data_IF_764696219587
#
_entry.id   IF_764696219587
#
_cell.length_a   1.000
_cell.length_b   1.000
_cell.length_c   1.000
_cell.angle_alpha   90.00
_cell.angle_beta   90.00
_cell.angle_gamma   90.00
#
_symmetry.space_group_name_H-M   'P 1'
#
loop_
_entity.id
_entity.type
_entity.pdbx_description
1 polymer ?
#
# COMPACT_ATOMS: atom_id res chain seq x y z
N UNK A 1 22.23 -9.98 2.22
CA UNK A 1 22.96 -8.65 3.02
C UNK A 1 22.54 -7.45 2.76
N UNK A 2 22.15 -6.71 3.24
CA UNK A 2 22.16 -5.08 2.96
C UNK A 2 22.93 -4.77 3.07
N UNK A 3 23.68 -4.09 1.69
CA UNK A 3 24.58 -3.32 1.41
C UNK A 3 24.88 -1.82 1.44
N UNK A 4 23.50 -1.11 0.97
CA UNK A 4 23.60 0.00 0.82
C UNK A 4 22.06 0.49 1.73
N UNK A 5 22.14 1.92 1.82
CA UNK A 5 21.13 2.63 2.35
C UNK A 5 19.86 2.83 1.32
N UNK A 6 19.92 2.05 0.06
CA UNK A 6 19.21 2.72 -1.17
C UNK A 6 18.70 0.99 -0.94
N UNK A 7 19.22 0.12 -0.98
CA UNK A 7 18.90 -1.11 -0.95
C UNK A 7 17.86 -1.49 0.80
N UNK A 8 18.48 -1.11 1.74
CA UNK A 8 17.62 -0.45 3.18
C UNK A 8 16.26 0.25 2.62
N UNK A 9 16.16 1.37 2.31
CA UNK A 9 15.26 1.82 2.09
C UNK A 9 14.10 1.04 1.02
N UNK A 10 14.70 0.26 -0.12
CA UNK A 10 13.57 -0.34 -1.28
C UNK A 10 13.24 -1.48 -0.43
N UNK A 11 13.80 -2.67 0.53
CA UNK A 11 13.42 -3.29 1.33
C UNK A 11 12.44 -2.84 2.71
N UNK A 12 13.10 -2.02 2.89
CA UNK A 12 11.86 -1.39 4.30
C UNK A 12 10.52 -0.82 3.35
N UNK A 13 10.80 -0.04 2.83
CA UNK A 13 9.33 0.25 1.63
C UNK A 13 8.69 -0.87 0.82
N UNK A 14 9.78 -1.82 0.22
CA UNK A 14 8.69 -2.51 -0.68
C UNK A 14 8.02 -3.92 0.13
N UNK A 15 9.15 -4.54 1.15
CA UNK A 15 8.78 -5.24 1.76
C UNK A 15 8.07 -5.56 3.13
N UNK A 16 8.80 -5.24 4.21
CA UNK A 16 8.10 -4.49 5.46
C UNK A 16 7.14 -3.88 5.72
N UNK A 17 7.08 -2.47 4.64
CA UNK A 17 5.63 -1.83 4.70
C UNK A 17 4.39 -2.97 4.13
N UNK A 18 4.60 -3.09 2.92
CA UNK A 18 3.64 -4.24 2.53
C UNK A 18 3.41 -5.31 2.82
N UNK A 19 4.30 -6.44 3.48
CA UNK A 19 3.64 -7.23 4.55
C UNK A 19 3.28 -7.25 5.58
N UNK A 20 3.55 -5.72 6.49
CA UNK A 20 2.68 -4.98 7.22
C UNK A 20 1.12 -4.84 7.27
N UNK A 21 0.92 -4.00 5.81
CA UNK A 21 -0.56 -3.87 5.38
C UNK A 21 -1.38 -4.72 4.30
N UNK A 22 -0.26 -5.72 3.71
CA UNK A 22 -1.40 -7.79 3.82
C UNK A 22 -1.84 -8.12 5.27
N UNK A 23 -1.31 -7.70 6.07
CA UNK A 23 -1.39 -8.46 7.35
C UNK A 23 -2.60 -7.96 7.88
N UNK A 24 -2.10 -6.03 8.28
CA UNK A 24 -3.58 -5.15 8.60
C UNK A 24 -4.40 -5.48 7.54
N UNK A 25 -4.53 -5.65 6.38
CA UNK A 25 -5.87 -5.81 5.92
C UNK A 25 -6.70 -7.09 6.31
N UNK A 26 -5.76 -7.79 5.70
CA UNK A 26 -6.16 -9.65 6.39
C UNK A 26 -6.79 -9.71 7.37
N UNK A 27 -6.22 -9.17 8.19
CA UNK A 27 -6.70 -8.84 9.75
C UNK A 27 -8.55 -8.27 10.32
N UNK A 28 -8.11 -7.41 9.34
CA UNK A 28 -9.54 -6.04 9.31
C UNK A 28 -10.51 -6.44 8.63
N UNK A 29 -10.12 -7.17 7.50
CA UNK A 29 -11.16 -8.15 6.58
C UNK A 29 -12.33 -9.17 7.69
N UNK A 30 -11.10 -9.98 8.07
CA UNK A 30 -11.57 -10.91 8.72
C UNK A 30 -12.31 -10.50 10.26
N UNK A 31 -12.10 -9.02 10.82
CA UNK A 31 -12.81 -8.87 12.10
C UNK A 31 -14.03 -8.26 11.08
N UNK A 32 -14.19 -7.46 10.16
CA UNK A 32 -15.52 -6.81 9.53
C UNK A 32 -16.09 -8.19 8.96
N UNK A 33 -16.02 -8.97 8.67
CA UNK A 33 -16.70 -9.70 7.72
C UNK A 33 -17.13 -11.22 9.26
N UNK A 34 -16.71 -10.82 9.96
CA UNK A 34 -17.06 -11.92 11.70
C UNK A 34 -18.02 -11.05 12.25
N UNK A 35 -18.24 -9.81 12.39
CA UNK A 35 -18.90 -8.90 12.90
C UNK A 35 -20.15 -9.09 12.95
N UNK A 36 -20.99 -10.25 13.05
CA UNK A 36 -22.46 -10.50 13.42
C UNK A 36 -22.91 -10.53 14.69
N UNK A 37 -23.24 -9.82 15.13
CA UNK A 37 -24.51 -9.29 16.36
C UNK A 37 -25.27 -10.51 16.49
N UNK A 38 -26.18 -11.11 15.74
CA UNK A 38 -26.76 -12.02 16.12
C UNK A 38 -26.11 -13.79 16.85
N UNK A 39 -24.70 -13.69 16.37
CA UNK A 39 -23.96 -14.73 16.41
C UNK A 39 -23.22 -14.58 17.74
N UNK A 40 -23.38 -12.95 18.31
CA UNK A 40 -22.04 -12.64 19.01
C UNK A 40 -22.38 -12.32 20.60
N UNK A 41 -21.79 -12.85 21.24
CA UNK A 41 -22.00 -11.91 22.55
C UNK A 41 -21.70 -10.66 22.89
N UNK A 42 -22.42 -9.61 23.57
CA UNK A 42 -22.01 -7.88 23.59
C UNK A 42 -20.77 -7.95 23.86
N UNK A 43 -20.18 -8.72 24.63
CA UNK A 43 -18.36 -8.73 25.21
C UNK A 43 -17.66 -8.99 23.83
N UNK A 44 -18.08 -10.09 23.53
CA UNK A 44 -17.34 -10.21 21.69
C UNK A 44 -17.81 -9.16 20.64
N UNK A 45 -18.95 -8.26 20.25
CA UNK A 45 -18.94 -7.20 19.37
C UNK A 45 -17.99 -6.23 19.89
N UNK A 46 -18.31 -5.97 21.20
CA UNK A 46 -16.65 -4.95 21.71
C UNK A 46 -15.77 -5.27 21.42
N UNK A 47 -15.22 -6.46 21.60
CA UNK A 47 -13.67 -6.67 21.41
C UNK A 47 -13.43 -6.38 19.92
N UNK A 48 -14.74 -7.14 18.75
CA UNK A 48 -14.25 -7.11 17.30
C UNK A 48 -14.04 -5.59 16.86
N UNK A 49 -14.80 -4.73 17.67
CA UNK A 49 -15.25 -3.35 17.30
C UNK A 49 -13.71 -2.54 17.43
N UNK A 50 -13.00 -2.80 19.12
CA UNK A 50 -11.64 -2.43 19.08
C UNK A 50 -10.87 -3.01 18.25
N UNK A 51 -10.75 -4.50 17.81
CA UNK A 51 -9.64 -4.62 16.89
C UNK A 51 -9.95 -3.94 15.21
N UNK A 52 -11.37 -4.24 14.38
CA UNK A 52 -11.30 -2.91 13.87
C UNK A 52 -10.89 -1.86 13.77
N UNK A 53 -10.86 -0.97 14.83
CA UNK A 53 -10.40 0.19 15.34
C UNK A 53 -9.30 0.52 15.26
N UNK A 54 -8.38 -0.72 16.12
CA UNK A 54 -6.82 -0.49 15.91
C UNK A 54 -6.05 -0.76 14.28
N UNK A 55 -6.66 -2.00 14.11
CA UNK A 55 -6.36 -2.63 12.82
C UNK A 55 -6.21 -1.47 11.60
N UNK A 56 -7.67 -0.85 11.23
CA UNK A 56 -7.94 0.08 10.12
C UNK A 56 -6.91 1.58 10.45
N UNK A 57 -6.61 2.15 11.89
CA UNK A 57 -5.60 2.96 12.21
C UNK A 57 -3.93 2.50 11.86
N UNK A 58 -3.73 0.58 12.25
CA UNK A 58 -2.96 0.45 11.93
C UNK A 58 -1.92 0.89 10.37
N UNK A 59 -3.32 -0.16 9.26
CA UNK A 59 -3.79 0.28 8.03
C UNK A 59 -3.00 1.25 7.24
N UNK A 60 -3.54 2.30 7.99
CA UNK A 60 -3.82 3.80 7.37
C UNK A 60 -2.64 4.28 7.76
N UNK A 61 -2.15 4.19 8.91
CA UNK A 61 -0.69 4.23 9.27
C UNK A 61 0.44 3.92 8.16
N UNK A 62 0.32 2.33 8.13
CA UNK A 62 1.21 1.77 7.11
C UNK A 62 1.48 1.94 5.64
N UNK A 63 -0.32 2.23 5.48
CA UNK A 63 -0.20 2.45 3.97
C UNK A 63 0.20 3.95 3.52
N UNK A 64 -0.01 4.86 5.17
CA UNK A 64 0.59 6.29 4.22
C UNK A 64 2.34 6.46 4.58
N UNK A 65 2.95 5.61 5.08
CA UNK A 65 4.14 5.12 5.44
C UNK A 65 4.50 4.63 4.17
N UNK A 66 4.09 3.90 3.72
CA UNK A 66 4.30 3.06 2.29
C UNK A 66 4.54 4.19 1.37
N UNK A 67 3.50 5.16 1.05
CA UNK A 67 3.02 6.05 0.13
C UNK A 67 4.55 7.37 0.10
N UNK A 68 4.75 7.17 1.23
CA UNK A 68 5.34 8.73 1.56
C UNK A 68 6.92 8.29 0.98
N UNK A 69 7.50 7.29 2.18
CA UNK A 69 8.65 6.55 1.55
C UNK A 69 8.79 6.15 0.24
N UNK A 70 7.99 5.41 -0.67
CA UNK A 70 8.13 5.64 -2.31
C UNK A 70 8.08 6.55 -2.63
N UNK A 71 7.74 7.94 -2.38
CA UNK A 71 7.74 8.98 -3.13
C UNK A 71 8.51 9.76 -2.95
N UNK A 72 9.05 9.96 -1.70
CA UNK A 72 10.13 11.28 -0.98
C UNK A 72 11.50 10.45 -1.05
N UNK A 73 11.80 9.18 -0.89
CA UNK A 73 12.78 8.26 -0.59
C UNK A 73 13.16 7.97 -1.89
N UNK A 74 12.21 6.40 -2.44
CA UNK A 74 12.89 5.82 -3.30
C UNK A 74 12.44 6.01 -4.68
N UNK A 75 11.62 7.40 -5.02
CA UNK A 75 11.52 7.59 -6.23
C UNK A 75 12.45 8.76 -6.85
N UNK A 76 12.96 9.73 -6.35
CA UNK A 76 14.07 10.21 -6.45
C UNK A 76 15.20 9.65 -7.08
N UNK A 77 15.50 8.67 -6.30
CA UNK A 77 16.90 7.56 -7.15
C UNK A 77 16.27 6.79 -8.21
N UNK A 78 14.94 6.37 -8.28
CA UNK A 78 14.43 5.95 -9.70
C UNK A 78 14.63 6.81 -10.74
N UNK A 79 14.26 8.51 -10.41
CA UNK A 79 14.38 9.57 -11.32
C UNK A 79 15.72 9.97 -11.91
N UNK A 80 16.86 9.73 -11.42
CA UNK A 80 18.34 10.12 -11.38
C UNK A 80 18.75 9.93 -13.06
N UNK A 81 19.04 11.04 -12.99
CA UNK A 81 19.80 11.30 -14.47
C UNK A 81 21.04 11.48 -14.68
N UNK A 82 21.38 9.97 -15.93
CA UNK A 82 22.91 9.53 -16.10
C UNK A 82 23.77 11.30 -16.45
N UNK A 83 24.88 11.04 -15.90
CA UNK A 83 25.85 11.79 -16.24
C UNK A 83 25.60 11.98 -18.36
N UNK A 84 26.26 13.00 -18.99
CA UNK A 84 26.22 12.57 -20.49
C UNK A 84 27.81 11.64 -20.95
N UNK A 85 28.22 10.89 -19.82
CA UNK A 85 29.05 10.49 -20.71
C UNK A 85 29.23 8.70 -20.30
N UNK A 86 27.75 8.65 -19.74
CA UNK A 86 27.63 7.30 -18.93
C UNK A 86 27.12 6.26 -20.15
N UNK A 87 27.54 5.59 -20.83
CA UNK A 87 27.29 4.66 -21.36
C UNK A 87 26.35 3.36 -20.67
N UNK A 88 27.25 3.03 -19.63
CA UNK A 88 26.04 1.95 -18.34
C UNK A 88 24.97 2.78 -17.86
N UNK A 89 23.28 2.07 -18.38
CA UNK A 89 22.32 3.27 -17.30
C UNK A 89 21.94 2.40 -16.03
N UNK A 90 22.34 0.94 -15.57
CA UNK A 90 22.58 0.50 -14.85
C UNK A 90 21.98 0.55 -13.67
N UNK A 91 22.79 2.08 -13.32
CA UNK A 91 22.29 2.85 -11.67
C UNK A 91 21.16 3.81 -12.07
N UNK A 92 20.70 3.97 -12.95
CA UNK A 92 20.25 4.97 -13.78
C UNK A 92 18.35 4.66 -13.84
N UNK A 93 17.28 3.57 -12.86
CA UNK A 93 16.63 2.97 -13.76
C UNK A 93 15.55 3.11 -14.52
N UNK A 94 15.20 3.91 -14.39
CA UNK A 94 14.46 5.27 -15.57
C UNK A 94 15.06 5.05 -17.11
N UNK A 95 16.22 6.01 -17.08
CA UNK A 95 16.87 5.81 -17.86
C UNK A 95 16.98 4.03 -18.86
N UNK A 96 17.54 3.01 -17.73
CA UNK A 96 17.50 2.27 -18.50
C UNK A 96 16.27 1.46 -19.09
N UNK A 97 15.23 1.50 -18.34
CA UNK A 97 13.76 0.74 -19.00
C UNK A 97 13.49 1.70 -19.92
N UNK A 98 13.70 2.81 -20.25
CA UNK A 98 13.62 3.64 -21.28
C UNK A 98 14.72 3.19 -22.71
N UNK A 99 15.76 2.39 -22.53
CA UNK A 99 16.58 2.48 -23.50
C UNK A 99 16.38 1.09 -24.38
N UNK A 100 15.89 0.27 -23.18
CA UNK A 100 15.47 -1.24 -23.73
C UNK A 100 13.78 -1.50 -24.08
N UNK A 101 13.79 -1.62 -25.50
CA UNK A 101 12.36 -1.05 -25.44
C UNK A 101 11.07 -1.94 -25.10
N UNK A 102 11.53 -3.54 -24.49
CA UNK A 102 10.45 -4.29 -24.31
C UNK A 102 10.48 -3.97 -22.64
N UNK A 103 11.25 -3.10 -22.01
CA UNK A 103 11.10 -2.46 -20.66
C UNK A 103 10.23 -1.08 -20.50
N UNK A 104 10.15 -0.40 -21.77
CA UNK A 104 9.73 0.88 -21.76
C UNK A 104 8.41 0.44 -21.12
N UNK A 105 7.34 -0.22 -21.24
CA UNK A 105 6.04 -0.42 -20.92
C UNK A 105 6.61 0.11 -18.98
N UNK A 106 6.93 -0.51 -18.57
CA UNK A 106 7.26 -0.43 -17.05
C UNK A 106 7.35 1.33 -16.30
N UNK A 107 7.45 2.06 -17.33
CA UNK A 107 8.52 3.32 -16.97
C UNK A 107 6.74 4.00 -17.45
N UNK A 108 6.48 4.07 -18.59
CA UNK A 108 5.39 4.99 -19.30
C UNK A 108 4.27 4.45 -19.11
N UNK A 109 4.02 3.09 -18.50
CA UNK A 109 2.58 2.72 -18.08
C UNK A 109 2.58 2.40 -16.45
N UNK A 110 3.42 1.65 -16.34
CA UNK A 110 3.87 0.96 -14.44
C UNK A 110 4.31 1.97 -13.78
N UNK A 111 4.70 3.15 -13.99
CA UNK A 111 5.56 3.95 -13.46
C UNK A 111 4.11 5.12 -12.88
N UNK A 112 4.00 5.59 -14.01
CA UNK A 112 3.14 6.82 -14.05
C UNK A 112 1.67 6.29 -13.05
N UNK A 113 0.94 5.06 -13.45
CA UNK A 113 -0.37 4.28 -13.52
C UNK A 113 -0.20 4.59 -11.12
N UNK A 114 1.14 3.61 -11.21
CA UNK A 114 1.80 3.65 -9.87
C UNK A 114 1.61 5.05 -8.61
N UNK A 115 2.60 6.19 -9.44
CA UNK A 115 2.34 6.97 -8.94
C UNK A 115 1.16 7.79 -8.77
N UNK A 116 0.20 7.61 -9.34
CA UNK A 116 -1.22 8.28 -9.31
C UNK A 116 -2.29 7.23 -8.17
N UNK A 117 -2.56 6.22 -8.69
CA UNK A 117 -2.86 4.92 -8.06
C UNK A 117 -2.72 4.76 -6.39
N UNK A 118 -1.32 4.86 -6.02
CA UNK A 118 -1.29 4.51 -4.94
C UNK A 118 -1.52 5.57 -3.92
N UNK A 119 -2.03 6.95 -4.06
CA UNK A 119 -2.53 7.56 -2.84
C UNK A 119 -4.02 7.31 -2.64
N UNK A 120 -4.73 6.59 -3.05
CA UNK A 120 -5.81 6.32 -2.97
C UNK A 120 -6.45 4.95 -1.59
N UNK A 121 -5.11 4.60 -1.88
CA UNK A 121 -5.15 3.12 -0.51
C UNK A 121 -5.02 4.48 0.86
N UNK A 122 -4.10 5.08 0.92
CA UNK A 122 -4.05 5.57 2.29
C UNK A 122 -5.29 6.61 2.79
N UNK A 123 -5.51 7.03 1.78
CA UNK A 123 -6.74 7.83 1.90
C UNK A 123 -8.00 7.38 2.09
N UNK A 124 -8.40 6.28 1.46
CA UNK A 124 -9.45 5.23 1.58
C UNK A 124 -9.28 4.73 2.81
N UNK A 125 -7.99 4.10 3.31
CA UNK A 125 -7.75 3.88 4.81
C UNK A 125 -8.11 4.76 5.55
N UNK A 126 -7.60 5.61 5.57
CA UNK A 126 -7.62 6.98 6.75
C UNK A 126 -9.66 7.33 6.59
N UNK A 127 -10.50 6.71 5.79
CA UNK A 127 -11.81 7.41 5.61
C UNK A 127 -12.55 6.23 6.48
N UNK A 128 -11.87 4.73 5.94
CA UNK A 128 -12.25 3.62 6.71
C UNK A 128 -12.15 3.55 8.12
N UNK A 129 -10.78 3.84 8.39
CA UNK A 129 -10.79 4.14 10.34
C UNK A 129 -11.30 5.38 10.60
N UNK A 130 -11.64 6.54 9.91
CA UNK A 130 -12.47 7.14 11.09
C UNK A 130 -13.95 7.24 11.33
N UNK A 131 -14.57 6.09 9.99
CA UNK A 131 -16.13 5.94 9.81
C UNK A 131 -16.28 4.96 10.82
N UNK A 132 -14.86 3.87 10.97
CA UNK A 132 -14.92 2.92 12.03
C UNK A 132 -15.34 3.32 13.63
N UNK A 133 -14.04 4.41 13.46
CA UNK A 133 -13.99 4.69 15.18
C UNK A 133 -15.64 5.95 15.32
N UNK A 134 -16.15 6.73 14.78
CA UNK A 134 -16.93 7.59 14.78
C UNK A 134 -17.96 7.17 14.60
N UNK A 135 -18.78 5.67 14.21
CA UNK A 135 -19.98 5.32 13.90
C UNK A 135 -19.87 3.51 14.45
N UNK A 136 -19.02 3.25 15.46
CA UNK A 136 -18.33 2.31 15.88
C UNK A 136 -19.90 1.56 16.89
N UNK A 137 -20.51 2.12 16.91
CA UNK A 137 -22.05 1.81 17.64
C UNK A 137 -22.60 0.88 16.97
N UNK A 138 -22.70 1.59 15.73
CA UNK A 138 -23.80 1.26 14.47
C UNK A 138 -23.32 0.64 13.67
N UNK A 139 -21.99 -0.39 13.60
CA UNK A 139 -21.34 -1.10 12.50
C UNK A 139 -21.92 -1.93 12.90
N UNK A 140 -22.12 -2.96 13.88
CA UNK A 140 -22.65 -4.49 14.65
C UNK A 140 -23.87 -4.44 13.72
N UNK A 141 -24.91 -3.33 14.08
CA UNK A 141 -26.46 -3.60 13.50
C UNK A 141 -26.58 -3.46 11.97
N UNK A 142 -25.86 -2.24 11.60
CA UNK A 142 -26.04 -2.07 10.02
C UNK A 142 -25.17 -2.27 9.18
N UNK A 143 -25.74 -3.46 8.42
CA UNK A 143 -25.38 -4.04 7.46
C UNK A 143 -25.02 -3.12 6.07
N UNK A 144 -25.64 -2.14 5.82
CA UNK A 144 -24.98 -1.07 4.63
C UNK A 144 -24.01 -0.48 4.93
N UNK A 145 -24.02 -0.37 6.31
CA UNK A 145 -22.73 0.86 6.61
C UNK A 145 -21.35 -0.50 6.78
N UNK A 146 -21.71 -1.21 7.04
CA UNK A 146 -20.82 -2.38 6.93
C UNK A 146 -20.10 -3.00 5.32
N UNK A 147 -20.98 -2.96 4.70
CA UNK A 147 -20.79 -3.02 3.26
C UNK A 147 -20.51 -2.28 2.32
N UNK A 148 -20.88 -0.76 3.33
CA UNK A 148 -19.99 0.62 2.21
C UNK A 148 -18.48 0.41 2.67
N UNK A 149 -18.05 0.40 3.99
CA UNK A 149 -16.92 -0.09 4.53
C UNK A 149 -16.20 -0.73 4.01
N UNK A 150 -16.13 -1.96 3.50
CA UNK A 150 -15.86 -3.28 3.48
C UNK A 150 -15.33 -3.01 1.62
N UNK A 151 -16.43 -2.35 0.97
CA UNK A 151 -16.29 -1.77 -0.46
C UNK A 151 -14.97 -0.78 -0.21
N UNK A 152 -15.09 0.37 0.48
CA UNK A 152 -13.57 1.43 0.39
C UNK A 152 -13.06 0.68 0.92
N UNK A 153 -12.57 -0.34 2.08
CA UNK A 153 -11.49 -1.14 1.96
C UNK A 153 -10.81 -1.79 1.58
N UNK A 154 -11.86 -2.37 0.14
CA UNK A 154 -11.17 -3.46 -0.67
C UNK A 154 -10.82 -2.43 -1.59
N UNK A 155 -10.94 -1.23 -2.50
CA UNK A 155 -10.83 -0.24 -3.35
C UNK A 155 -9.18 0.63 -2.84
N UNK A 156 -9.50 0.25 -1.34
CA UNK A 156 -7.92 1.04 -0.83
C UNK A 156 -7.01 -0.19 -0.95
N UNK A 157 -6.96 -1.70 -0.90
CA UNK A 157 -6.26 -2.38 -0.83
C UNK A 157 -6.10 -2.56 -2.35
N UNK A 158 -7.18 -2.54 -3.29
CA UNK A 158 -6.83 -2.79 -4.67
C UNK A 158 -6.09 -1.98 -5.13
N UNK A 159 -5.63 -0.51 -4.63
CA UNK A 159 -4.90 0.13 -5.51
C UNK A 159 -3.62 0.41 -4.36
N UNK A 160 -3.58 -0.55 -3.76
CA UNK A 160 -1.88 -0.38 -2.70
C UNK A 160 -1.64 -1.66 -3.75
N UNK A 161 -2.61 -2.78 -3.92
CA UNK A 161 -1.52 -3.96 -5.00
C UNK A 161 -1.41 -3.90 -6.07
N UNK A 162 -2.59 -3.13 -7.20
CA UNK A 162 -1.33 -3.11 -8.21
C UNK A 162 -0.40 -2.50 -8.48
N UNK A 163 -0.35 -1.12 -7.30
CA UNK A 163 0.85 0.02 -7.19
C UNK A 163 2.24 -1.02 -7.10
N UNK A 164 1.99 -2.06 -5.91
CA UNK A 164 2.92 -3.17 -5.45
C UNK A 164 3.44 -3.52 -6.25
N UNK A 165 2.20 -4.58 -6.88
CA UNK A 165 2.75 -5.31 -8.27
C UNK A 165 3.43 -4.32 -8.91
N UNK A 166 3.40 -3.31 -9.70
CA UNK A 166 4.25 -2.54 -11.14
C UNK A 166 5.68 -2.22 -9.85
N UNK A 167 5.52 -2.09 -8.61
CA UNK A 167 6.52 -1.57 -8.00
C UNK A 167 7.41 -2.84 -7.71
N UNK A 168 7.16 -4.16 -7.65
CA UNK A 168 7.66 -5.59 -7.79
C UNK A 168 8.25 -5.34 -9.49
N UNK A 169 7.76 -5.74 -10.10
CA UNK A 169 8.54 -5.61 -11.72
C UNK A 169 9.15 -4.42 -11.87
N UNK A 170 9.14 -3.33 -11.83
CA UNK A 170 9.95 -2.24 -12.14
C UNK A 170 11.29 -2.70 -11.06
N UNK A 171 11.06 -3.12 -10.00
CA UNK A 171 12.40 -3.07 -8.82
C UNK A 171 13.19 -4.49 -9.43
N UNK A 172 12.57 -5.17 -9.98
CA UNK A 172 13.18 -6.48 -10.72
C UNK A 172 13.73 -6.36 -11.84
N UNK A 173 12.93 -5.58 -13.04
CA UNK A 173 13.87 -5.18 -14.40
C UNK A 173 15.05 -3.97 -13.95
N UNK A 174 14.58 -3.07 -13.16
CA UNK A 174 15.73 -1.89 -13.13
C UNK A 174 15.61 -1.68 -11.21
N UNK A 175 16.68 -2.54 -10.76
CA UNK A 175 16.94 -2.14 -9.43
C UNK A 175 17.72 -0.56 -9.03
N UNK A 176 16.99 -0.19 -7.60
CA UNK A 176 18.02 0.73 -7.45
C UNK A 176 18.99 -0.02 -6.39
N UNK A 177 19.99 0.07 -6.94
CA UNK A 177 21.29 0.19 -6.15
C UNK A 177 22.29 1.02 -5.06
#
# INVERSE_FOLDING_TARGET
MIHSAREFWTVLHGMVLGSLFLLSFSGVMVALYGLRSDLLTPRGVSQRIRLLKFGTVAMAIVSWLTVITGTYIVYPWYRAKPPQEVSNLLEYPRSYLLSVPDLVIFHTFGMEWKEHVAWFSPILATVVAYVIWHFSDQIAENLKLRNAIAVFFIISFSAAAIAGLFGAFISKAAPIL
#
